data_IF_064617083869
#
_entry.id   IF_064617083869
#
_cell.length_a   1.000
_cell.length_b   1.000
_cell.length_c   1.000
_cell.angle_alpha   90.00
_cell.angle_beta   90.00
_cell.angle_gamma   90.00
#
_symmetry.space_group_name_H-M   'P 1'
#
loop_
_entity.id
_entity.type
_entity.pdbx_description
1 polymer ?
#
# COMPACT_ATOMS: atom_id res chain seq x y z
N UNK A 1 13.82 25.58 -26.71
CA UNK A 1 13.80 26.80 -26.12
C UNK A 1 12.63 26.50 -25.68
N UNK A 2 11.70 25.38 -25.06
CA UNK A 2 10.14 25.41 -25.11
C UNK A 2 9.78 25.94 -23.19
N UNK A 3 8.77 26.62 -23.16
CA UNK A 3 8.43 27.64 -22.42
C UNK A 3 7.11 26.69 -21.48
N UNK A 4 6.84 25.57 -20.97
CA UNK A 4 6.03 24.87 -20.53
C UNK A 4 5.41 26.07 -19.10
N UNK A 5 4.13 26.77 -19.81
CA UNK A 5 3.17 26.92 -18.40
C UNK A 5 2.83 26.14 -17.21
N UNK A 6 3.44 25.80 -16.16
CA UNK A 6 2.89 24.85 -14.92
C UNK A 6 1.92 25.62 -13.96
N UNK A 7 0.31 24.77 -14.51
CA UNK A 7 -0.91 25.18 -13.95
C UNK A 7 -0.77 24.15 -12.34
N UNK A 8 -0.66 25.12 -11.52
CA UNK A 8 -1.05 24.57 -10.09
C UNK A 8 -1.96 24.53 -9.61
N UNK A 9 -2.99 22.71 -10.55
CA UNK A 9 -3.88 22.32 -9.58
C UNK A 9 -3.98 22.00 -8.38
N UNK A 10 -4.06 22.87 -7.07
CA UNK A 10 -4.24 22.58 -5.90
C UNK A 10 -5.22 21.48 -5.56
N UNK A 11 -5.38 21.06 -4.56
CA UNK A 11 -6.00 19.79 -4.32
C UNK A 11 -7.18 21.08 -3.18
N UNK A 12 -8.46 21.05 -3.31
CA UNK A 12 -9.20 21.83 -2.36
C UNK A 12 -10.38 21.25 -1.36
N UNK A 13 -9.09 20.93 -0.51
CA UNK A 13 -9.85 20.41 0.82
C UNK A 13 -10.51 21.19 1.65
N UNK A 14 -11.22 21.57 2.64
CA UNK A 14 -12.39 22.37 3.24
C UNK A 14 -13.34 22.81 2.46
N UNK A 15 -14.59 22.63 2.79
CA UNK A 15 -15.13 23.39 3.50
C UNK A 15 -16.06 22.57 4.46
N UNK A 16 -16.24 23.02 6.01
CA UNK A 16 -16.85 22.43 6.72
C UNK A 16 -18.05 23.49 7.21
N UNK A 17 -19.23 23.32 7.05
CA UNK A 17 -20.04 24.21 7.86
C UNK A 17 -20.78 24.26 8.86
N UNK A 18 -20.87 24.85 9.95
CA UNK A 18 -21.35 25.23 10.89
C UNK A 18 -22.46 25.45 10.90
N UNK A 19 -23.83 25.39 11.90
CA UNK A 19 -25.15 26.00 12.79
C UNK A 19 -25.44 24.78 13.62
N UNK A 20 -25.30 24.61 14.84
CA UNK A 20 -25.89 25.44 15.82
C UNK A 20 -27.23 25.35 16.11
N UNK A 21 -27.70 24.61 17.44
CA UNK A 21 -28.88 24.85 17.89
C UNK A 21 -28.32 23.98 19.46
N UNK A 22 -29.25 24.87 20.27
CA UNK A 22 -28.80 25.74 21.29
C UNK A 22 -30.27 24.92 22.64
N UNK A 23 -29.31 25.29 24.10
CA UNK A 23 -30.23 24.83 25.27
C UNK A 23 -29.78 23.37 25.90
N UNK A 24 -30.22 23.05 27.18
CA UNK A 24 -29.51 23.98 27.93
C UNK A 24 -28.64 22.72 29.22
N UNK A 25 -27.87 23.25 30.75
CA UNK A 25 -27.87 25.03 30.88
C UNK A 25 -27.74 24.70 32.53
N UNK A 26 -27.19 25.97 33.19
CA UNK A 26 -27.18 25.59 34.80
C UNK A 26 -25.83 25.94 35.24
N UNK A 27 -25.01 26.17 36.22
CA UNK A 27 -23.78 26.32 36.54
C UNK A 27 -23.52 25.22 38.17
N UNK A 28 -22.43 24.34 38.54
CA UNK A 28 -22.54 24.76 39.94
C UNK A 28 -20.67 25.30 40.19
N UNK A 29 -20.41 26.21 40.99
CA UNK A 29 -19.04 25.88 40.81
C UNK A 29 -18.16 25.07 42.64
N UNK A 30 -16.74 24.84 41.92
CA UNK A 30 -15.86 23.50 42.30
C UNK A 30 -14.45 23.53 42.46
N UNK A 31 -13.97 24.70 42.95
CA UNK A 31 -12.49 24.40 43.82
C UNK A 31 -11.87 23.40 44.40
N UNK A 32 -11.71 22.49 43.79
CA UNK A 32 -10.72 21.64 44.66
C UNK A 32 -9.37 21.62 44.38
N UNK A 33 -8.70 22.39 45.48
CA UNK A 33 -7.29 22.92 45.39
C UNK A 33 -6.25 21.44 45.93
N UNK A 34 -6.13 20.54 45.28
CA UNK A 34 -4.88 19.32 45.71
C UNK A 34 -3.55 19.49 45.46
N UNK A 35 -2.77 20.02 46.66
CA UNK A 35 -1.98 20.22 46.73
C UNK A 35 -0.93 18.92 46.39
N UNK A 36 -0.05 18.88 45.56
CA UNK A 36 0.78 17.57 45.47
C UNK A 36 2.36 18.02 45.94
N UNK A 37 3.05 17.83 47.25
CA UNK A 37 4.30 18.69 47.45
C UNK A 37 5.65 17.59 46.61
N UNK A 38 5.79 17.49 45.59
CA UNK A 38 7.65 17.80 45.62
C UNK A 38 8.56 16.12 46.09
N UNK A 39 9.22 16.44 45.30
CA UNK A 39 10.58 15.39 45.88
C UNK A 39 10.41 13.80 45.07
N UNK A 40 11.30 13.29 44.44
CA UNK A 40 13.05 13.46 44.48
C UNK A 40 12.84 13.52 43.03
N UNK A 41 14.16 14.25 41.90
CA UNK A 41 14.55 14.27 40.90
C UNK A 41 16.19 12.91 40.88
N UNK A 42 15.36 11.55 40.24
CA UNK A 42 16.77 10.85 40.13
C UNK A 42 17.90 11.42 38.69
N UNK A 43 19.31 11.46 39.30
CA UNK A 43 20.16 11.94 38.68
C UNK A 43 20.21 11.20 37.50
N UNK A 44 19.71 11.44 35.98
CA UNK A 44 20.42 10.71 34.93
C UNK A 44 22.21 10.80 34.66
N UNK A 45 22.22 9.49 34.47
CA UNK A 45 23.93 9.55 34.20
C UNK A 45 24.02 9.81 32.75
N UNK A 46 24.92 10.94 32.45
CA UNK A 46 25.08 11.45 31.33
C UNK A 46 25.75 10.42 30.38
N UNK A 47 25.65 9.04 30.11
CA UNK A 47 26.33 7.82 29.04
C UNK A 47 25.90 9.06 27.68
N UNK A 48 27.18 9.61 27.63
CA UNK A 48 27.16 10.03 25.71
C UNK A 48 27.62 8.86 24.91
N UNK A 49 25.93 8.31 24.41
CA UNK A 49 26.08 7.80 23.65
C UNK A 49 26.32 8.60 21.92
N UNK A 50 27.62 7.95 21.51
CA UNK A 50 28.14 9.43 20.33
C UNK A 50 27.54 8.23 19.37
N UNK A 51 26.60 9.13 18.74
CA UNK A 51 26.16 8.59 17.77
C UNK A 51 27.14 8.24 16.63
N UNK A 52 27.72 6.75 16.44
CA UNK A 52 28.26 6.25 15.23
C UNK A 52 27.17 6.47 13.64
N UNK A 53 27.89 8.00 13.30
CA UNK A 53 27.22 8.33 12.22
C UNK A 53 27.45 7.21 10.97
N UNK A 54 27.28 5.54 10.60
CA UNK A 54 28.18 5.24 10.00
C UNK A 54 27.54 3.83 9.73
N UNK A 55 26.01 4.02 8.94
CA UNK A 55 25.21 3.32 8.09
C UNK A 55 25.11 3.58 7.29
N UNK A 56 25.28 4.42 6.50
CA UNK A 56 25.37 5.38 5.04
C UNK A 56 26.73 3.80 4.50
N UNK A 57 26.16 2.91 4.47
CA UNK A 57 26.64 1.85 3.77
C UNK A 57 26.48 2.47 2.22
N UNK A 58 27.54 2.74 1.16
CA UNK A 58 27.52 2.66 -0.07
C UNK A 58 26.74 1.95 -0.89
N UNK A 59 25.34 2.36 -1.69
CA UNK A 59 24.40 1.45 -2.23
C UNK A 59 25.66 1.28 -3.50
N UNK A 60 26.05 -0.28 -3.65
CA UNK A 60 26.69 -0.89 -4.78
C UNK A 60 25.72 -0.03 -6.00
N UNK A 61 27.13 0.37 -7.02
CA UNK A 61 27.04 1.28 -7.93
C UNK A 61 26.44 0.23 -9.39
N UNK A 62 26.07 -0.95 -8.95
CA UNK A 62 25.39 -1.63 -9.55
C UNK A 62 23.53 -2.19 -9.75
N UNK A 63 23.63 -1.22 -8.59
CA UNK A 63 21.97 -1.87 -7.67
C UNK A 63 21.25 -2.01 -8.56
N UNK A 64 20.50 -2.61 -9.13
CA UNK A 64 18.85 -2.00 -10.35
C UNK A 64 17.57 -1.78 -9.18
N UNK A 65 18.03 -2.07 -8.12
CA UNK A 65 16.87 -1.26 -7.03
C UNK A 65 17.43 0.46 -6.02
N UNK A 66 17.01 1.55 -6.61
CA UNK A 66 17.75 2.95 -5.94
C UNK A 66 16.30 3.71 -6.25
N UNK A 67 15.26 4.21 -5.04
CA UNK A 67 14.62 5.07 -5.21
C UNK A 67 14.18 5.68 -3.90
N UNK A 68 14.61 6.85 -3.87
CA UNK A 68 14.06 7.84 -2.78
C UNK A 68 13.24 8.86 -2.52
N UNK A 69 12.50 8.88 -3.63
CA UNK A 69 11.21 9.93 -3.92
C UNK A 69 10.30 9.39 -5.35
N UNK A 70 9.50 10.16 -5.33
CA UNK A 70 8.40 10.01 -6.75
C UNK A 70 8.53 10.64 -7.70
N UNK A 71 9.71 11.70 -8.21
CA UNK A 71 9.41 12.57 -8.94
C UNK A 71 11.33 13.02 -9.25
N UNK A 72 12.11 12.32 -9.14
CA UNK A 72 13.74 12.18 -10.01
C UNK A 72 13.45 11.00 -11.09
N UNK A 73 14.32 11.05 -11.82
CA UNK A 73 13.96 10.30 -13.29
C UNK A 73 13.97 9.26 -13.18
N UNK A 74 12.76 8.32 -13.90
CA UNK A 74 12.32 7.34 -13.87
C UNK A 74 13.00 6.05 -14.53
N UNK A 75 14.08 5.50 -14.53
CA UNK A 75 15.18 4.62 -15.11
C UNK A 75 14.09 2.93 -15.08
N UNK A 76 13.88 2.32 -14.40
CA UNK A 76 13.13 1.20 -14.16
C UNK A 76 11.40 1.02 -13.06
N UNK A 77 10.53 0.58 -13.98
CA UNK A 77 9.40 0.32 -12.88
C UNK A 77 8.63 -1.25 -13.80
N UNK A 78 7.74 -1.22 -12.58
CA UNK A 78 7.08 -2.49 -12.24
C UNK A 78 5.70 -1.98 -12.86
N UNK A 79 4.93 -2.26 -13.81
CA UNK A 79 3.49 -2.27 -14.29
C UNK A 79 2.59 -3.55 -13.94
N UNK A 80 1.49 -3.24 -13.52
CA UNK A 80 0.93 -4.32 -13.02
C UNK A 80 -0.09 -5.10 -14.13
N UNK A 81 -0.75 -6.03 -14.08
CA UNK A 81 -1.53 -7.01 -15.29
C UNK A 81 -3.05 -6.88 -14.10
N UNK A 82 -4.18 -6.96 -15.55
CA UNK A 82 -5.46 -7.01 -15.65
C UNK A 82 -5.73 -8.45 -15.65
N UNK A 83 -4.86 -9.14 -16.05
CA UNK A 83 -5.52 -10.95 -16.75
C UNK A 83 -5.96 -11.56 -15.43
N UNK A 84 -6.83 -12.59 -15.56
CA UNK A 84 -7.79 -13.48 -14.82
C UNK A 84 -8.15 -12.67 -13.30
N UNK A 85 -7.88 -11.41 -13.19
CA UNK A 85 -8.70 -10.30 -11.95
C UNK A 85 -9.97 -11.37 -11.68
N UNK A 86 -10.09 -11.36 -10.63
CA UNK A 86 -11.37 -11.78 -9.97
C UNK A 86 -12.09 -11.12 -8.86
N UNK A 87 -12.92 -10.81 -8.56
CA UNK A 87 -14.12 -10.02 -7.45
C UNK A 87 -13.52 -10.64 -6.09
N UNK A 88 -13.34 -10.12 -5.14
CA UNK A 88 -12.98 -10.61 -4.12
C UNK A 88 -14.30 -11.05 -3.55
N UNK A 89 -14.12 -11.73 -2.79
CA UNK A 89 -15.70 -12.66 -1.71
C UNK A 89 -15.76 -11.30 -1.48
N UNK A 90 -17.04 -10.72 -0.96
CA UNK A 90 -17.76 -9.46 -0.11
C UNK A 90 -17.52 -9.63 1.27
N UNK A 91 -16.30 -9.74 2.01
CA UNK A 91 -16.15 -10.30 4.01
C UNK A 91 -16.24 -8.22 3.68
N UNK A 92 -16.12 -8.29 4.83
CA UNK A 92 -16.20 -6.86 5.62
C UNK A 92 -15.51 -6.10 5.50
N UNK A 93 -13.95 -6.31 5.49
CA UNK A 93 -12.96 -5.44 5.29
C UNK A 93 -13.10 -5.09 3.48
N UNK A 94 -13.75 -5.90 2.26
CA UNK A 94 -14.32 -5.83 1.36
C UNK A 94 -15.30 -4.36 1.08
N UNK A 95 -16.23 -4.53 2.18
CA UNK A 95 -17.24 -4.11 2.07
C UNK A 95 -17.02 -2.06 2.98
N UNK A 96 -15.99 -2.22 4.12
CA UNK A 96 -15.37 -0.77 4.67
C UNK A 96 -14.78 -0.31 3.65
N UNK A 97 -13.74 -0.81 2.46
CA UNK A 97 -13.20 -0.33 1.47
C UNK A 97 -13.75 0.07 0.22
N UNK A 98 -15.27 -0.45 0.19
CA UNK A 98 -15.86 -0.01 -1.17
C UNK A 98 -17.29 0.71 -0.73
N UNK A 99 -17.61 1.42 -1.82
CA UNK A 99 -18.93 2.45 -1.98
C UNK A 99 -20.38 1.01 -2.26
N UNK A 100 -21.01 2.09 -1.35
CA UNK A 100 -22.30 1.07 -1.21
C UNK A 100 -23.09 0.75 -2.78
N UNK A 101 -22.97 1.61 -3.38
CA UNK A 101 -23.18 1.16 -4.85
C UNK A 101 -22.92 0.19 -5.69
N UNK A 102 -21.85 -0.29 -5.30
CA UNK A 102 -21.18 -1.59 -5.29
C UNK A 102 -20.98 -2.33 -4.52
N UNK A 103 -22.13 -3.03 -3.53
CA UNK A 103 -22.25 -4.07 -2.78
C UNK A 103 -22.33 -4.66 -3.24
N UNK A 104 -23.86 -4.65 -4.13
CA UNK A 104 -25.04 -5.64 -4.62
C UNK A 104 -24.32 -6.70 -5.45
N UNK A 105 -22.62 -5.76 -6.31
CA UNK A 105 -22.16 -6.55 -7.66
C UNK A 105 -21.21 -7.21 -6.53
N UNK A 106 -20.35 -7.03 -5.39
CA UNK A 106 -19.37 -8.17 -4.46
C UNK A 106 -20.56 -9.16 -4.24
N UNK A 107 -21.56 -9.00 -3.78
CA UNK A 107 -22.12 -9.77 -3.65
C UNK A 107 -22.37 -11.26 -4.34
N UNK A 108 -22.67 -10.67 -5.28
CA UNK A 108 -23.23 -11.26 -6.63
C UNK A 108 -22.07 -12.12 -7.37
N UNK A 109 -20.75 -11.42 -7.21
CA UNK A 109 -19.86 -11.99 -7.86
C UNK A 109 -18.88 -11.96 -7.37
N UNK A 110 -18.60 -12.35 -5.99
CA UNK A 110 -17.41 -12.56 -5.55
C UNK A 110 -17.08 -14.23 -5.53
N UNK A 111 -15.39 -13.94 -5.65
CA UNK A 111 -14.86 -15.35 -6.25
C UNK A 111 -14.69 -15.56 -7.75
N UNK A 112 -15.49 -14.73 -8.53
CA UNK A 112 -15.61 -14.92 -9.86
C UNK A 112 -14.37 -13.99 -10.62
N UNK A 113 -14.58 -14.18 -11.99
CA UNK A 113 -13.58 -13.24 -12.82
C UNK A 113 -14.08 -11.91 -13.01
N UNK A 114 -13.57 -10.64 -13.21
CA UNK A 114 -14.22 -9.45 -13.28
C UNK A 114 -14.71 -9.76 -14.79
N UNK A 115 -15.92 -8.76 -15.47
CA UNK A 115 -16.40 -9.12 -16.73
C UNK A 115 -15.24 -8.70 -17.66
N UNK A 116 -15.51 -9.58 -18.71
CA UNK A 116 -14.27 -10.26 -20.09
C UNK A 116 -14.00 -9.16 -20.80
N UNK A 117 -14.63 -8.49 -21.33
CA UNK A 117 -15.04 -6.94 -22.22
C UNK A 117 -14.48 -5.86 -21.38
N UNK A 118 -14.39 -5.59 -20.43
CA UNK A 118 -14.20 -4.53 -19.31
C UNK A 118 -11.92 -5.00 -19.23
N UNK A 119 -11.99 -6.03 -18.57
CA UNK A 119 -10.80 -6.69 -18.30
C UNK A 119 -9.87 -6.92 -19.85
N UNK A 120 -10.31 -7.08 -20.82
CA UNK A 120 -9.92 -6.82 -22.41
C UNK A 120 -9.23 -5.61 -22.72
N UNK A 121 -10.27 -4.58 -22.59
CA UNK A 121 -10.03 -3.02 -22.39
C UNK A 121 -8.75 -2.52 -21.27
N UNK A 122 -9.02 -3.25 -20.21
CA UNK A 122 -8.04 -2.30 -19.36
C UNK A 122 -6.29 -3.17 -19.59
N UNK A 123 -6.71 -4.28 -20.10
CA UNK A 123 -4.97 -5.32 -21.15
C UNK A 123 -4.57 -3.80 -21.78
N UNK A 124 -5.50 -3.55 -23.01
CA UNK A 124 -5.01 -2.79 -23.80
C UNK A 124 -4.55 -1.12 -23.29
N UNK A 125 -5.31 -0.86 -22.65
CA UNK A 125 -5.06 0.70 -21.64
C UNK A 125 -3.32 0.33 -21.16
N UNK A 126 -3.89 -0.62 -20.39
CA UNK A 126 -1.99 -1.18 -19.92
C UNK A 126 -1.06 -1.86 -20.62
N UNK A 127 -0.98 -2.03 -22.23
CA UNK A 127 0.08 -2.40 -22.59
C UNK A 127 0.88 -0.90 -23.68
N UNK A 128 -0.69 0.16 -23.62
CA UNK A 128 0.14 1.27 -24.38
C UNK A 128 0.38 2.14 -23.42
N UNK A 129 0.51 1.46 -22.09
CA UNK A 129 1.06 2.25 -20.82
C UNK A 129 2.40 1.94 -20.88
N UNK A 130 2.56 0.83 -21.34
CA UNK A 130 4.07 0.41 -21.07
C UNK A 130 4.83 0.43 -22.42
N UNK A 131 4.29 0.38 -23.67
CA UNK A 131 4.56 1.25 -24.82
C UNK A 131 5.23 2.58 -24.67
N UNK A 132 4.68 3.56 -23.99
CA UNK A 132 4.74 4.91 -23.92
C UNK A 132 5.58 5.04 -22.98
N UNK A 133 5.93 4.19 -21.68
CA UNK A 133 7.18 4.40 -20.71
C UNK A 133 8.31 3.46 -21.25
N UNK A 134 8.38 2.71 -22.45
CA UNK A 134 9.47 2.31 -23.17
C UNK A 134 9.72 3.28 -23.90
N UNK A 135 9.17 3.94 -24.72
CA UNK A 135 9.33 4.84 -25.75
C UNK A 135 10.13 6.06 -24.93
N UNK A 136 9.53 6.28 -23.70
CA UNK A 136 10.49 7.51 -22.85
C UNK A 136 11.92 7.15 -21.97
N UNK A 137 11.90 5.78 -22.63
CA UNK A 137 13.72 5.26 -22.10
C UNK A 137 13.62 4.38 -21.03
N UNK A 138 12.26 3.92 -20.30
CA UNK A 138 11.87 3.30 -19.06
C UNK A 138 12.19 1.71 -18.81
N UNK A 139 12.70 1.02 -18.55
CA UNK A 139 12.64 -0.75 -18.53
C UNK A 139 11.40 -0.69 -17.56
N UNK A 140 10.71 -1.15 -18.43
CA UNK A 140 9.41 -1.85 -18.19
C UNK A 140 9.29 -3.46 -17.70
N UNK A 141 9.20 -3.97 -16.07
CA UNK A 141 9.09 -5.30 -15.74
C UNK A 141 7.40 -5.39 -15.67
N UNK A 142 7.22 -6.55 -15.39
CA UNK A 142 5.75 -6.96 -15.55
C UNK A 142 5.44 -8.18 -14.77
N UNK A 143 4.70 -8.09 -13.20
CA UNK A 143 4.20 -9.78 -12.55
C UNK A 143 4.40 -10.84 -13.60
N UNK A 144 4.57 -11.78 -12.86
CA UNK A 144 4.16 -13.07 -14.00
C UNK A 144 2.33 -13.53 -13.53
N UNK A 145 1.69 -14.02 -14.71
CA UNK A 145 0.67 -14.64 -14.47
C UNK A 145 0.37 -15.62 -13.88
N UNK A 146 -0.96 -15.03 -12.80
CA UNK A 146 -1.58 -16.25 -12.29
C UNK A 146 -2.45 -16.69 -12.27
N UNK A 147 -3.33 -17.69 -11.98
CA UNK A 147 -4.78 -17.82 -11.98
C UNK A 147 -5.60 -17.06 -10.53
N UNK A 148 -6.23 -16.14 -10.40
CA UNK A 148 -6.66 -15.53 -8.86
C UNK A 148 -7.82 -16.32 -8.71
N UNK A 149 -8.23 -17.36 -9.59
CA UNK A 149 -10.13 -17.91 -9.04
C UNK A 149 -9.39 -19.01 -8.28
N UNK A 150 -8.27 -19.36 -8.48
CA UNK A 150 -7.77 -20.25 -7.63
C UNK A 150 -7.97 -20.38 -5.68
N UNK A 151 -8.67 -20.86 -5.19
CA UNK A 151 -9.13 -21.28 -3.86
C UNK A 151 -8.13 -21.25 -3.17
N UNK A 152 -7.45 -20.99 -1.97
CA UNK A 152 -6.77 -21.61 -0.84
C UNK A 152 -7.22 -21.49 0.58
N UNK A 153 -6.53 -21.76 1.55
CA UNK A 153 -6.72 -21.86 3.16
C UNK A 153 -5.44 -21.88 3.75
N UNK A 154 -5.60 -21.06 4.84
CA UNK A 154 -4.64 -20.71 5.98
C UNK A 154 -5.53 -22.17 7.12
N UNK A 155 -5.03 -22.21 8.07
CA UNK A 155 -5.00 -22.68 9.29
C UNK A 155 -6.46 -22.04 9.36
N UNK A 156 -6.52 -20.02 9.66
CA UNK A 156 -7.38 -19.02 9.62
C UNK A 156 -8.67 -18.88 9.07
N UNK A 157 -8.48 -18.96 7.88
CA UNK A 157 -9.51 -18.54 6.78
C UNK A 157 -9.31 -19.86 5.36
N UNK A 158 -10.25 -19.04 4.53
CA UNK A 158 -10.52 -19.29 3.12
C UNK A 158 -10.67 -18.50 2.08
N UNK A 159 -10.25 -18.47 1.24
CA UNK A 159 -10.43 -17.42 0.15
C UNK A 159 -10.09 -17.66 -1.26
N UNK A 160 -10.57 -16.71 -2.35
CA UNK A 160 -10.07 -16.75 -3.82
C UNK A 160 -8.95 -15.43 -4.03
N UNK A 161 -8.04 -15.36 -4.97
CA UNK A 161 -7.48 -14.71 -4.88
C UNK A 161 -8.27 -12.88 -5.53
N UNK A 162 -7.17 -12.25 -5.70
CA UNK A 162 -7.97 -10.60 -6.48
C UNK A 162 -7.26 -10.29 -7.53
N UNK A 163 -6.04 -10.18 -8.07
CA UNK A 163 -5.12 -9.52 -9.20
C UNK A 163 -3.54 -9.29 -8.92
N UNK A 164 -3.07 -9.05 -9.69
CA UNK A 164 -1.55 -7.87 -9.72
C UNK A 164 -1.78 -7.06 -10.55
N UNK A 165 -2.74 -6.13 -10.31
CA UNK A 165 -3.02 -5.01 -11.28
C UNK A 165 -2.16 -3.38 -10.90
N UNK A 166 -1.96 -3.60 -8.94
CA UNK A 166 -1.41 -2.35 -8.63
C UNK A 166 0.36 -3.24 -7.29
N UNK A 167 0.73 -3.20 -8.07
CA UNK A 167 2.02 -3.53 -7.29
C UNK A 167 2.05 -2.49 -6.28
N UNK A 168 2.02 -0.97 -6.44
CA UNK A 168 2.48 -0.12 -5.36
C UNK A 168 1.28 -0.56 -4.25
N UNK A 169 0.67 -0.97 -4.29
CA UNK A 169 -0.10 -1.73 -3.28
C UNK A 169 0.59 -2.69 -1.72
N UNK A 170 1.48 -3.15 -2.72
CA UNK A 170 2.43 -4.57 -1.90
C UNK A 170 3.64 -4.44 -2.09
N UNK A 171 4.10 -3.41 -3.03
CA UNK A 171 5.74 -3.40 -2.82
C UNK A 171 5.96 -1.33 -2.29
N UNK A 172 6.61 -1.63 -1.67
CA UNK A 172 7.55 -0.47 -1.09
C UNK A 172 8.80 -0.48 -1.98
N UNK A 173 9.57 1.03 -2.63
CA UNK A 173 11.27 0.95 -2.79
C UNK A 173 11.56 2.17 -1.23
N UNK A 174 12.19 1.59 -0.86
CA UNK A 174 13.24 2.79 0.08
C UNK A 174 15.16 2.92 0.09
N UNK A 175 15.63 3.63 -0.92
CA UNK A 175 16.65 3.30 -1.49
C UNK A 175 17.28 2.29 -2.12
N UNK A 176 17.50 1.07 -1.87
CA UNK A 176 18.29 -0.18 -2.41
C UNK A 176 17.57 -1.57 -1.86
N UNK A 177 15.84 -1.04 -1.19
CA UNK A 177 15.74 -2.07 -0.09
C UNK A 177 14.09 -2.08 -1.18
N UNK A 178 13.66 -3.32 -1.40
CA UNK A 178 12.25 -3.66 -1.39
C UNK A 178 11.40 -4.23 -0.71
N UNK A 179 10.28 -4.00 -0.25
CA UNK A 179 9.85 -4.16 0.86
C UNK A 179 8.47 -5.16 0.49
N UNK A 180 8.06 -6.13 0.69
CA UNK A 180 6.78 -6.61 0.57
C UNK A 180 5.99 -6.01 1.54
N UNK A 181 4.58 -5.88 1.52
CA UNK A 181 4.19 -5.60 2.57
C UNK A 181 2.80 -6.45 2.89
N UNK A 182 2.64 -6.70 4.42
CA UNK A 182 2.05 -7.66 4.52
C UNK A 182 0.18 -8.17 3.92
N UNK A 183 -0.17 -6.55 3.09
CA UNK A 183 -1.25 -6.35 2.79
C UNK A 183 -2.65 -7.05 4.36
N UNK A 184 -4.23 -6.61 4.15
CA UNK A 184 -5.05 -6.45 5.17
C UNK A 184 -6.38 -7.31 4.32
N UNK A 185 -6.50 -7.85 3.41
CA UNK A 185 -7.27 -8.18 2.74
C UNK A 185 -7.18 -9.75 2.59
N UNK A 186 -8.13 -10.43 3.15
CA UNK A 186 -7.89 -12.50 2.86
C UNK A 186 -7.72 -12.32 1.54
N UNK A 187 -8.29 -11.70 0.57
CA UNK A 187 -7.94 -12.15 -0.79
C UNK A 187 -7.19 -11.28 -1.41
N UNK A 188 -5.95 -10.97 -0.83
CA UNK A 188 -4.39 -10.16 -1.52
C UNK A 188 -3.45 -11.04 -0.66
N UNK A 189 -3.92 -11.96 0.32
CA UNK A 189 -2.73 -12.40 1.11
C UNK A 189 -1.28 -13.08 0.47
N UNK A 190 -2.09 -13.87 -0.83
CA UNK A 190 -0.60 -14.49 -1.05
C UNK A 190 -0.59 -13.93 -2.63
N UNK A 191 -1.15 -12.43 -2.66
CA UNK A 191 -0.50 -11.62 -4.37
C UNK A 191 0.81 -11.76 -4.71
N UNK A 192 1.88 -11.28 -3.17
CA UNK A 192 3.07 -11.66 -3.25
C UNK A 192 3.86 -12.57 -4.98
N UNK A 193 3.00 -13.37 -5.05
CA UNK A 193 3.15 -14.57 -5.38
C UNK A 193 3.84 -14.15 -6.80
N UNK A 194 2.71 -12.96 -7.57
CA UNK A 194 3.16 -12.82 -8.94
C UNK A 194 4.13 -11.83 -9.08
N UNK A 195 5.32 -11.21 -8.10
CA UNK A 195 6.26 -10.60 -8.11
C UNK A 195 7.74 -11.56 -7.67
N UNK A 196 7.35 -12.34 -7.27
CA UNK A 196 8.32 -13.25 -6.92
C UNK A 196 9.52 -13.90 -7.66
N UNK A 197 9.41 -13.76 -9.21
CA UNK A 197 10.48 -13.78 -10.29
C UNK A 197 11.63 -12.27 -9.87
N UNK A 198 11.06 -11.25 -10.50
CA UNK A 198 11.10 -10.14 -10.48
C UNK A 198 12.30 -9.49 -9.07
N UNK A 199 11.32 -9.85 -7.71
CA UNK A 199 12.15 -9.45 -6.87
C UNK A 199 13.83 -10.43 -6.48
N UNK A 200 13.69 -11.39 -7.07
CA UNK A 200 14.59 -12.53 -6.76
C UNK A 200 15.49 -11.94 -7.74
N UNK A 201 15.17 -11.72 -9.22
CA UNK A 201 16.69 -10.73 -10.00
C UNK A 201 17.07 -9.70 -9.52
N UNK A 202 16.27 -9.17 -8.74
CA UNK A 202 17.08 -7.70 -8.30
C UNK A 202 18.06 -8.11 -7.01
N UNK A 203 17.49 -8.70 -5.69
CA UNK A 203 18.05 -9.94 -5.17
C UNK A 203 19.65 -10.38 -5.38
N UNK A 204 19.66 -11.11 -6.47
CA UNK A 204 20.73 -11.43 -7.27
C UNK A 204 21.31 -10.72 -7.59
N UNK A 205 20.90 -9.44 -7.51
CA UNK A 205 21.84 -8.20 -8.41
C UNK A 205 22.50 -7.30 -6.90
N UNK A 206 21.82 -7.77 -5.93
CA UNK A 206 22.64 -6.77 -5.10
C UNK A 206 21.24 -5.98 -3.84
N UNK A 207 20.19 -5.84 -4.31
CA UNK A 207 19.15 -5.49 -3.74
C UNK A 207 19.22 -6.11 -2.55
N UNK A 208 18.62 -5.15 -1.75
CA UNK A 208 18.02 -5.96 -0.18
C UNK A 208 16.53 -6.12 -0.27
N UNK A 209 16.15 -7.34 0.04
CA UNK A 209 15.05 -7.89 0.28
C UNK A 209 14.23 -7.66 1.47
N UNK A 210 13.36 -7.42 1.61
CA UNK A 210 12.28 -7.47 2.97
C UNK A 210 10.89 -7.90 2.90
N UNK A 211 10.39 -8.87 4.10
CA UNK A 211 9.34 -9.13 3.89
C UNK A 211 8.47 -8.56 5.31
N UNK A 212 7.43 -7.98 5.56
CA UNK A 212 7.15 -7.30 6.40
C UNK A 212 6.42 -8.39 7.07
N UNK A 213 6.19 -8.98 8.35
CA UNK A 213 5.32 -10.13 9.10
C UNK A 213 3.92 -10.39 8.32
N UNK A 214 3.30 -11.26 7.68
CA UNK A 214 2.72 -11.69 7.13
C UNK A 214 1.23 -11.99 8.11
N UNK A 215 0.14 -11.49 8.35
CA UNK A 215 -0.54 -11.24 9.60
C UNK A 215 -1.68 -12.42 9.21
N UNK A 216 -1.76 -13.78 10.49
CA UNK A 216 -2.75 -14.67 10.30
C UNK A 216 -4.30 -14.23 9.20
N UNK A 217 -4.19 -13.25 9.27
CA UNK A 217 -5.83 -12.78 9.22
C UNK A 217 -7.00 -13.62 9.57
N UNK A 218 -6.89 -13.89 10.78
CA UNK A 218 -7.88 -14.63 11.83
C UNK A 218 -9.10 -13.42 12.03
N UNK A 219 -10.57 -14.22 12.34
CA UNK A 219 -11.15 -12.88 12.90
C UNK A 219 -11.11 -11.96 13.45
N UNK A 220 -10.24 -12.03 14.26
CA UNK A 220 -9.95 -11.16 15.63
C UNK A 220 -8.77 -9.93 14.74
N UNK A 221 -8.35 -10.34 13.13
CA UNK A 221 -8.21 -8.72 12.99
C UNK A 221 -8.99 -7.57 12.24
N UNK A 222 -10.56 -7.84 12.41
CA UNK A 222 -11.38 -7.45 11.66
C UNK A 222 -13.08 -7.19 12.90
N UNK A 223 -12.91 -6.54 13.08
CA UNK A 223 -14.33 -5.72 13.85
C UNK A 223 -15.35 -6.03 12.92
N UNK A 224 -16.60 -7.08 12.98
CA UNK A 224 -17.75 -7.93 12.18
C UNK A 224 -18.59 -7.13 12.17
#
# INVERSE_FOLDING_TARGET
MLRVRCLRGGSRGAEAAHYIGWRLGRAFTGWVQRSLQSTQAATASQNTFAADDKATSSVPKDCPVCSYNEWDPLEEVIVGRAENACVPPFSVEVKANTYEKYWGFYQKFGGQSFPKDHVKKAIAEIEEMCNILKREGVIVKRPDPIDWSVKYKTPDFESTGMYAAMPRDILLVVGNEIIEAPMAWRARFFEYRAYRRIIKDYFNCGAKWTTAPKPTMADELYDQ
#
